data_IF_775458990307
#
_entry.id   IF_775458990307
#
_cell.length_a   1.000
_cell.length_b   1.000
_cell.length_c   1.000
_cell.angle_alpha   90.00
_cell.angle_beta   90.00
_cell.angle_gamma   90.00
#
_symmetry.space_group_name_H-M   'P 1'
#
loop_
_entity.id
_entity.type
_entity.pdbx_description
1 polymer ?
#
# COMPACT_ATOMS: atom_id res chain seq x y z
N UNK A 1 -10.61 -20.48 7.58
CA UNK A 1 -9.92 -19.03 7.08
C UNK A 1 -9.44 -18.86 5.78
N UNK A 2 -9.64 -18.15 5.46
CA UNK A 2 -9.53 -17.88 3.77
C UNK A 2 -8.48 -16.51 3.87
N UNK A 3 -7.46 -16.90 3.13
CA UNK A 3 -6.64 -16.06 2.49
C UNK A 3 -6.32 -15.17 1.18
N UNK A 4 -6.60 -14.03 0.87
CA UNK A 4 -6.83 -13.38 -0.33
C UNK A 4 -5.07 -12.65 -0.49
N UNK A 5 -4.92 -13.28 -1.35
CA UNK A 5 -3.38 -11.73 -1.84
C UNK A 5 -4.04 -10.90 -2.54
N UNK A 6 -4.02 -10.05 -1.85
CA UNK A 6 -4.03 -8.73 -2.72
C UNK A 6 -3.10 -7.70 -3.33
N UNK A 7 -2.05 -8.56 -3.67
CA UNK A 7 -0.38 -7.95 -4.20
C UNK A 7 -0.88 -7.67 -5.73
N UNK A 8 -0.11 -6.62 -6.48
CA UNK A 8 -0.06 -6.56 -7.73
C UNK A 8 1.76 -7.31 -8.20
N UNK A 9 2.12 -7.86 -9.17
CA UNK A 9 3.14 -8.07 -9.33
C UNK A 9 3.98 -7.58 -9.19
N UNK A 10 5.46 -7.36 -9.14
CA UNK A 10 6.23 -6.13 -8.62
C UNK A 10 7.47 -5.91 -10.02
N UNK A 11 6.92 -6.98 -11.07
CA UNK A 11 8.21 -7.23 -12.24
C UNK A 11 6.53 -6.72 -13.61
N UNK A 12 5.59 -7.04 -13.13
CA UNK A 12 4.71 -7.13 -14.26
C UNK A 12 3.44 -5.82 -14.23
N UNK A 13 3.58 -4.94 -13.29
CA UNK A 13 2.92 -3.94 -12.73
C UNK A 13 3.79 -2.81 -13.54
N UNK A 14 2.98 -1.66 -14.48
CA UNK A 14 3.26 -1.15 -14.93
C UNK A 14 3.69 -0.18 -13.75
N UNK A 15 5.13 0.89 -14.26
CA UNK A 15 5.56 1.32 -12.98
C UNK A 15 5.06 3.24 -13.18
N UNK A 16 5.02 3.68 -12.29
CA UNK A 16 4.35 5.47 -12.01
C UNK A 16 5.35 5.76 -13.38
N UNK A 17 4.52 6.90 -13.63
CA UNK A 17 5.04 7.57 -14.63
C UNK A 17 6.27 8.68 -14.57
N UNK A 18 7.54 8.33 -15.57
CA UNK A 18 8.25 8.67 -15.28
C UNK A 18 9.49 8.00 -14.44
N UNK A 19 9.23 6.93 -14.34
CA UNK A 19 9.98 6.02 -13.15
C UNK A 19 10.77 4.85 -14.26
N UNK A 20 11.90 4.60 -13.79
CA UNK A 20 12.97 3.60 -13.99
C UNK A 20 12.01 2.34 -14.38
N UNK A 21 11.76 1.47 -15.41
CA UNK A 21 11.48 0.63 -15.51
C UNK A 21 12.25 -0.66 -15.04
N UNK A 22 11.14 -1.59 -14.48
CA UNK A 22 11.92 -2.56 -13.54
C UNK A 22 12.39 -3.91 -15.09
N UNK A 23 13.69 -3.94 -14.50
CA UNK A 23 14.33 -5.37 -15.31
C UNK A 23 14.90 -6.53 -14.62
N UNK A 24 14.69 -7.59 -14.90
CA UNK A 24 15.41 -8.95 -14.74
C UNK A 24 16.18 -9.18 -15.50
N UNK A 25 17.74 -9.83 -15.39
CA UNK A 25 18.68 -10.42 -15.66
C UNK A 25 18.81 -11.46 -15.79
N UNK A 26 18.77 -12.39 -16.38
CA UNK A 26 18.98 -14.05 -15.88
C UNK A 26 20.53 -14.25 -15.81
N UNK A 27 21.21 -13.94 -14.86
CA UNK A 27 22.50 -13.81 -14.44
C UNK A 27 23.31 -15.84 -14.82
N UNK A 28 22.07 -16.88 -14.10
CA UNK A 28 23.01 -18.32 -14.60
C UNK A 28 21.45 -19.09 -14.65
N UNK A 29 21.65 -20.29 -15.58
CA UNK A 29 20.20 -20.93 -15.96
C UNK A 29 20.85 -22.41 -16.13
N UNK A 30 20.06 -22.92 -15.40
CA UNK A 30 20.16 -24.43 -14.78
C UNK A 30 19.57 -25.35 -16.67
N UNK A 31 18.66 -24.06 -17.66
CA UNK A 31 18.44 -24.72 -19.12
C UNK A 31 19.76 -24.71 -19.79
N UNK A 32 20.69 -23.42 -19.25
CA UNK A 32 21.85 -23.49 -19.98
C UNK A 32 23.20 -24.05 -19.72
N UNK A 33 23.08 -25.08 -18.61
CA UNK A 33 24.00 -25.80 -18.36
C UNK A 33 24.27 -25.62 -16.77
N UNK A 34 23.85 -24.42 -16.28
CA UNK A 34 24.92 -24.17 -14.70
C UNK A 34 24.07 -24.84 -13.49
N UNK A 35 24.38 -25.02 -12.81
CA UNK A 35 23.87 -25.60 -11.66
C UNK A 35 22.90 -25.30 -11.00
N UNK A 36 22.46 -24.09 -10.97
CA UNK A 36 21.11 -23.02 -10.13
C UNK A 36 21.03 -21.75 -11.39
N UNK A 37 19.90 -21.64 -10.82
CA UNK A 37 19.07 -20.31 -12.00
C UNK A 37 19.22 -19.14 -10.45
N UNK A 38 19.71 -18.50 -11.34
CA UNK A 38 20.10 -16.84 -10.43
C UNK A 38 19.81 -15.38 -11.43
N UNK A 39 19.06 -14.67 -10.91
CA UNK A 39 18.74 -13.43 -11.42
C UNK A 39 18.42 -11.92 -10.37
N UNK A 40 19.44 -11.18 -11.58
CA UNK A 40 19.51 -9.75 -11.02
C UNK A 40 17.54 -9.12 -11.24
N UNK A 41 17.50 -8.22 -10.18
CA UNK A 41 16.30 -7.29 -10.09
C UNK A 41 16.84 -6.17 -9.84
N UNK A 42 16.64 -5.37 -10.89
CA UNK A 42 16.64 -3.73 -10.93
C UNK A 42 15.38 -3.31 -10.86
N UNK A 43 14.94 -2.39 -9.76
CA UNK A 43 13.55 -1.76 -9.79
C UNK A 43 13.56 -0.85 -9.00
N UNK A 44 12.65 0.10 -8.84
CA UNK A 44 12.41 1.59 -7.92
C UNK A 44 11.69 0.73 -6.41
N UNK A 45 11.74 1.58 -5.33
CA UNK A 45 10.92 0.79 -4.15
C UNK A 45 9.51 1.12 -4.54
N UNK A 46 8.89 1.47 -5.44
CA UNK A 46 7.76 2.05 -5.37
C UNK A 46 6.90 1.05 -6.67
N UNK A 47 7.50 -0.29 -7.04
CA UNK A 47 6.92 -1.09 -7.65
C UNK A 47 6.03 -2.20 -7.77
N UNK A 48 5.03 -2.07 -8.16
CA UNK A 48 4.23 -3.01 -7.85
C UNK A 48 3.34 -3.07 -6.36
N UNK A 49 2.83 -3.92 -5.42
CA UNK A 49 2.33 -3.64 -4.28
C UNK A 49 3.87 -3.32 -3.52
N UNK A 50 3.78 -1.83 -3.11
CA UNK A 50 4.16 -1.35 -2.19
C UNK A 50 4.01 -0.47 -0.73
N UNK A 51 4.39 -0.32 -0.20
CA UNK A 51 4.50 0.54 1.47
C UNK A 51 5.86 2.08 0.89
N UNK A 52 4.26 3.08 1.40
CA UNK A 52 5.19 4.36 1.66
C UNK A 52 5.90 4.77 2.95
N UNK A 53 6.79 4.80 3.27
CA UNK A 53 7.05 5.32 4.86
C UNK A 53 6.90 7.01 4.08
N UNK A 54 7.02 7.62 6.12
CA UNK A 54 6.80 8.82 6.08
C UNK A 54 7.93 9.67 5.29
N UNK A 55 9.21 8.94 5.22
CA UNK A 55 10.36 9.63 4.52
C UNK A 55 10.28 10.02 3.06
N UNK A 56 9.40 9.68 2.23
CA UNK A 56 8.96 9.58 0.90
C UNK A 56 8.50 11.07 0.45
N UNK A 57 7.79 11.94 1.52
CA UNK A 57 6.84 13.41 1.26
C UNK A 57 7.45 13.83 2.49
N UNK A 58 8.50 13.37 3.86
CA UNK A 58 9.03 14.62 4.87
C UNK A 58 10.59 13.97 4.63
N UNK A 59 11.65 14.82 4.78
CA UNK A 59 12.89 14.71 4.68
C UNK A 59 13.30 14.30 6.28
N UNK A 60 12.74 14.81 7.25
CA UNK A 60 12.68 14.06 8.33
C UNK A 60 11.49 13.17 9.07
N UNK A 61 10.86 12.49 7.69
CA UNK A 61 10.01 11.81 8.13
C UNK A 61 10.75 9.90 8.63
N UNK A 62 10.47 8.96 8.85
CA UNK A 62 10.80 7.86 9.21
C UNK A 62 10.94 6.85 8.20
N UNK A 63 12.30 6.38 7.91
CA UNK A 63 12.31 5.15 7.07
C UNK A 63 11.41 4.39 7.25
N UNK A 64 11.53 3.82 6.21
CA UNK A 64 10.63 2.27 5.64
C UNK A 64 11.12 1.40 6.98
N UNK A 65 12.46 0.97 7.10
CA UNK A 65 12.77 -0.31 8.23
C UNK A 65 12.74 0.32 9.55
N UNK A 66 12.49 1.52 9.73
CA UNK A 66 12.11 2.09 11.28
C UNK A 66 10.71 2.50 11.43
N UNK A 67 9.66 2.19 10.58
CA UNK A 67 8.17 1.87 10.90
C UNK A 67 7.71 0.80 11.94
N UNK A 68 7.00 0.75 12.90
CA UNK A 68 6.20 -0.27 14.01
C UNK A 68 6.41 -1.87 13.04
N UNK A 69 6.46 -2.71 13.36
CA UNK A 69 6.04 -3.73 12.36
C UNK A 69 4.10 -3.90 12.62
N UNK A 70 3.67 -3.38 13.59
CA UNK A 70 2.20 -3.43 14.01
C UNK A 70 1.78 -2.51 13.45
N UNK A 71 2.27 -1.76 12.50
CA UNK A 71 1.40 -0.92 11.45
C UNK A 71 1.28 -1.80 10.31
N UNK A 72 1.91 -2.85 9.90
CA UNK A 72 1.38 -3.51 8.92
C UNK A 72 0.80 -5.16 8.85
N UNK A 73 0.57 -5.28 10.13
CA UNK A 73 -0.06 -6.52 10.84
C UNK A 73 -1.60 -5.96 11.61
N UNK A 74 -2.48 -6.91 11.88
CA UNK A 74 -3.59 -6.62 12.41
C UNK A 74 -4.61 -5.93 11.50
N UNK A 75 -5.96 -5.76 11.91
CA UNK A 75 -7.39 -5.09 12.05
C UNK A 75 -7.77 -4.32 10.88
N UNK A 76 -8.22 -4.04 9.83
CA UNK A 76 -8.25 -3.74 8.49
C UNK A 76 -9.75 -3.28 8.23
N UNK A 77 -10.19 -2.68 7.19
CA UNK A 77 -11.77 -1.93 7.06
C UNK A 77 -11.06 -2.07 5.61
N UNK A 78 -11.76 -2.93 4.30
CA UNK A 78 -12.06 -2.66 2.98
C UNK A 78 -13.19 -2.13 3.00
N UNK A 79 -13.16 -1.13 2.10
CA UNK A 79 -14.47 0.05 1.42
C UNK A 79 -14.22 0.19 0.67
N UNK A 80 -15.28 -0.22 -0.48
CA UNK A 80 -15.61 0.59 -1.75
C UNK A 80 -16.21 2.04 -2.02
N UNK A 81 -15.22 2.78 -2.21
CA UNK A 81 -15.52 4.09 -2.88
C UNK A 81 -15.29 4.86 -3.90
N UNK A 82 -15.61 5.67 -4.69
CA UNK A 82 -15.16 6.01 -6.03
C UNK A 82 -14.81 7.66 -5.80
N UNK A 83 -13.70 8.03 -6.56
CA UNK A 83 -13.25 9.31 -7.10
C UNK A 83 -12.58 9.87 -6.07
N UNK A 84 -12.49 11.35 -5.52
CA UNK A 84 -11.15 12.30 -4.74
C UNK A 84 -12.67 12.12 -3.67
N UNK A 85 -12.24 11.60 -2.21
CA UNK A 85 -12.62 11.38 -0.77
C UNK A 85 -12.28 12.82 -0.28
N UNK A 86 -12.97 13.80 0.16
CA UNK A 86 -13.26 14.97 1.15
C UNK A 86 -12.60 14.58 2.58
N UNK A 87 -12.87 15.91 2.96
CA UNK A 87 -12.80 15.43 3.92
C UNK A 87 -13.94 15.07 5.27
N UNK A 88 -14.49 15.78 4.74
CA UNK A 88 -16.50 15.27 5.16
C UNK A 88 -16.52 13.74 4.85
N UNK A 89 -16.53 13.10 3.65
CA UNK A 89 -16.47 12.22 3.45
C UNK A 89 -15.63 11.21 4.60
N UNK A 90 -14.23 11.45 4.35
CA UNK A 90 -13.74 10.95 6.23
C UNK A 90 -14.24 10.63 7.17
N UNK A 91 -14.92 12.12 7.34
CA UNK A 91 -15.47 11.86 8.78
C UNK A 91 -16.74 11.17 8.85
N UNK A 92 -17.32 10.53 7.61
CA UNK A 92 -18.31 9.97 7.65
C UNK A 92 -18.01 8.58 8.08
N UNK A 93 -17.12 8.30 7.48
CA UNK A 93 -16.43 6.45 7.24
C UNK A 93 -15.66 6.36 8.20
N UNK A 94 -14.74 7.56 9.25
CA UNK A 94 -14.07 7.03 9.88
C UNK A 94 -14.46 6.62 11.13
N UNK A 95 -16.18 6.28 11.78
CA UNK A 95 -16.54 5.70 12.98
C UNK A 95 -16.50 4.04 12.70
N UNK A 96 -16.34 4.26 11.11
CA UNK A 96 -17.03 2.53 10.69
C UNK A 96 -15.61 1.95 10.59
N UNK A 97 -14.32 2.57 10.65
CA UNK A 97 -13.50 2.17 10.17
C UNK A 97 -12.63 1.44 11.49
N UNK A 98 -11.36 0.52 10.68
CA UNK A 98 -10.25 0.31 12.10
C UNK A 98 -9.40 0.89 11.52
N UNK A 99 -7.84 1.03 12.54
CA UNK A 99 -6.98 1.53 12.32
C UNK A 99 -5.89 1.41 10.94
N UNK A 100 -6.87 0.66 9.94
CA UNK A 100 -6.21 0.56 8.73
C UNK A 100 -7.07 0.46 7.54
N UNK A 101 -7.16 0.98 6.72
CA UNK A 101 -8.07 1.01 5.73
C UNK A 101 -7.36 1.15 4.29
N UNK A 102 -8.48 0.63 3.36
CA UNK A 102 -8.14 -0.22 2.00
C UNK A 102 -9.14 0.28 1.22
N UNK A 103 -8.64 1.50 0.80
CA UNK A 103 -10.03 1.88 -0.51
C UNK A 103 -9.84 1.22 -1.51
N UNK A 104 -11.02 1.18 -2.26
CA UNK A 104 -11.59 0.20 -3.46
C UNK A 104 -12.13 1.07 -4.21
N UNK A 105 -11.12 1.01 -5.12
CA UNK A 105 -12.27 1.86 -6.50
C UNK A 105 -11.87 1.89 -7.39
N UNK A 106 -11.35 0.42 -8.01
CA UNK A 106 -10.90 0.36 -9.26
C UNK A 106 -9.83 1.02 -9.83
N UNK A 107 -8.98 1.60 -8.84
CA UNK A 107 -7.75 2.42 -9.57
C UNK A 107 -8.81 3.84 -9.71
N UNK A 108 -9.16 4.34 -9.14
CA UNK A 108 -10.01 5.80 -9.53
C UNK A 108 -10.21 6.20 -7.99
N UNK A 109 -9.70 6.04 -6.79
CA UNK A 109 -9.95 6.22 -5.60
C UNK A 109 -9.04 7.61 -4.84
N UNK A 110 -8.88 8.17 -4.50
CA UNK A 110 -7.63 9.21 -3.94
C UNK A 110 -7.95 10.41 -2.81
N UNK A 111 -7.13 10.04 -2.01
CA UNK A 111 -7.48 10.99 -0.91
C UNK A 111 -7.09 12.78 -1.42
N UNK A 112 -7.87 13.50 -1.29
CA UNK A 112 -7.98 15.15 -1.03
C UNK A 112 -6.75 15.33 -0.12
N UNK A 113 -6.43 17.23 0.10
CA UNK A 113 -5.95 17.11 1.12
C UNK A 113 -6.19 17.44 2.63
N UNK A 114 -7.93 17.44 2.52
CA UNK A 114 -9.08 17.87 3.48
C UNK A 114 -9.17 16.40 3.80
N UNK A 115 -8.83 14.97 2.99
CA UNK A 115 -9.39 13.79 3.36
C UNK A 115 -8.22 13.40 4.43
N UNK A 116 -6.48 13.89 3.94
CA UNK A 116 -5.19 13.50 4.70
C UNK A 116 -5.52 14.00 5.87
N UNK A 117 -6.03 15.41 5.88
CA UNK A 117 -5.94 16.21 7.07
C UNK A 117 -6.60 15.71 8.49
N UNK A 118 -8.10 15.18 8.43
CA UNK A 118 -9.14 13.93 9.19
C UNK A 118 -8.42 12.84 9.40
N UNK A 119 -7.38 12.02 8.98
CA UNK A 119 -6.97 10.84 8.39
C UNK A 119 -5.83 11.14 9.67
N UNK A 120 -5.40 12.14 9.54
CA UNK A 120 -4.19 12.84 10.37
C UNK A 120 -4.12 13.36 11.83
N UNK A 121 -6.04 13.33 12.13
CA UNK A 121 -5.73 13.63 13.31
C UNK A 121 -6.88 12.29 14.02
N UNK A 122 -6.46 11.37 13.39
CA UNK A 122 -7.37 10.27 13.69
C UNK A 122 -6.31 9.01 14.57
N UNK A 123 -6.79 8.05 14.74
CA UNK A 123 -6.12 6.94 15.39
C UNK A 123 -5.24 5.73 14.02
N UNK A 124 -5.79 6.57 12.49
CA UNK A 124 -5.48 5.83 11.58
C UNK A 124 -3.93 5.29 11.35
N UNK A 125 -3.03 4.24 11.09
CA UNK A 125 -1.89 3.89 11.02
C UNK A 125 -1.42 3.67 9.49
N UNK A 126 -2.13 2.90 9.04
CA UNK A 126 -2.05 2.89 7.59
C UNK A 126 -2.97 3.03 6.70
N UNK A 127 -3.04 3.78 5.42
CA UNK A 127 -4.21 3.75 4.39
C UNK A 127 -3.80 3.10 3.15
N UNK A 128 -4.47 2.40 2.55
CA UNK A 128 -4.00 1.73 1.09
C UNK A 128 -5.14 2.10 0.25
N UNK A 129 -4.79 1.65 -1.35
CA UNK A 129 -5.48 1.88 -2.30
C UNK A 129 -5.36 0.78 -3.42
N UNK A 130 -6.04 0.58 -4.18
CA UNK A 130 -5.73 -0.28 -5.53
C UNK A 130 -5.66 0.93 -6.50
N UNK A 131 -5.26 1.83 -6.40
CA UNK A 131 -4.94 2.43 -7.46
C UNK A 131 -3.40 2.81 -7.17
N UNK A 132 -3.11 3.64 -8.22
CA UNK A 132 -1.36 3.64 -8.16
C UNK A 132 -0.44 4.76 -7.57
N UNK A 133 -1.72 5.31 -6.80
CA UNK A 133 -1.15 6.42 -5.79
C UNK A 133 -2.70 7.13 -5.35
N UNK A 134 -2.01 6.72 -3.58
CA UNK A 134 -3.27 7.80 -2.42
C UNK A 134 -3.53 8.93 -3.11
N UNK A 135 -3.36 9.73 -3.85
CA UNK A 135 -3.46 11.18 -4.14
C UNK A 135 -3.51 11.47 -5.39
N UNK A 136 -4.51 12.44 -6.12
CA UNK A 136 -4.99 12.59 -7.91
C UNK A 136 -3.41 12.67 -8.43
N UNK A 137 -3.36 12.79 -9.21
CA UNK A 137 -1.95 13.01 -10.15
C UNK A 137 -2.43 14.74 -9.94
N UNK A 138 -2.61 15.51 -9.85
CA UNK A 138 -2.75 17.03 -10.16
C UNK A 138 -2.37 17.94 -8.59
N UNK A 139 -2.51 16.72 -7.42
CA UNK A 139 -2.67 17.13 -6.08
C UNK A 139 -1.86 16.24 -5.46
N UNK A 140 -0.69 15.67 -5.70
CA UNK A 140 -0.43 14.11 -5.39
C UNK A 140 0.59 14.75 -4.09
N UNK A 141 1.37 15.72 -3.26
CA UNK A 141 2.27 16.17 -2.69
C UNK A 141 1.47 16.32 -1.60
N UNK A 142 0.21 16.94 -1.63
CA UNK A 142 -0.34 17.94 -0.29
C UNK A 142 -0.92 16.15 0.67
N UNK A 143 -1.69 15.86 0.10
CA UNK A 143 -2.10 14.46 0.85
C UNK A 143 -1.07 13.71 1.51
N UNK A 144 -0.18 13.39 0.57
CA UNK A 144 0.94 12.66 1.42
C UNK A 144 1.95 12.97 2.46
N UNK A 145 2.21 14.49 2.23
CA UNK A 145 2.60 15.21 3.36
C UNK A 145 2.05 15.36 4.56
N UNK A 146 0.85 15.57 4.37
CA UNK A 146 -0.43 15.57 5.81
C UNK A 146 -0.39 13.79 6.39
N UNK A 147 -0.21 12.96 5.91
CA UNK A 147 -0.11 11.48 5.78
C UNK A 147 1.34 11.15 6.55
N UNK A 148 2.43 11.61 6.07
CA UNK A 148 3.76 11.56 6.57
C UNK A 148 3.84 11.75 7.44
N UNK A 149 3.44 13.68 7.79
CA UNK A 149 3.85 13.98 9.09
C UNK A 149 3.14 13.56 10.16
N UNK A 150 2.04 12.95 10.41
CA UNK A 150 1.15 12.18 11.07
C UNK A 150 1.90 10.35 11.47
N UNK A 151 2.76 10.47 10.37
CA UNK A 151 3.38 9.00 10.57
C UNK A 151 2.76 7.80 9.95
N UNK A 152 1.91 7.87 9.22
CA UNK A 152 0.26 7.40 8.37
C UNK A 152 1.57 6.76 7.40
N UNK A 153 1.47 4.98 7.18
CA UNK A 153 1.99 4.47 6.49
C UNK A 153 1.16 4.11 4.89
N UNK A 154 1.37 4.31 3.52
CA UNK A 154 0.44 4.16 2.75
C UNK A 154 0.59 2.73 1.98
N UNK A 155 -0.21 2.25 1.48
CA UNK A 155 0.11 1.04 0.59
C UNK A 155 -0.83 1.40 -0.95
N UNK A 156 0.15 1.23 -1.71
CA UNK A 156 -0.65 1.23 -2.63
C UNK A 156 -0.74 0.03 -4.11
N UNK A 157 -1.19 0.06 -4.77
CA UNK A 157 -0.90 -0.80 -6.07
C UNK A 157 -1.66 -1.88 -5.53
N UNK A 158 -2.54 -1.60 -4.56
CA UNK A 158 -3.18 -3.31 -4.28
C UNK A 158 -4.38 -3.80 -5.79
N UNK A 159 -4.55 -5.08 -5.43
CA UNK A 159 -5.65 -5.62 -6.14
C UNK A 159 -6.78 -6.38 -4.78
N UNK A 160 -7.40 -4.94 -5.13
CA UNK A 160 -9.13 -5.38 -4.51
C UNK A 160 -10.22 -5.79 -4.96
N UNK A 161 -10.00 -6.39 -6.13
CA UNK A 161 -10.92 -6.77 -7.46
C UNK A 161 -12.53 -7.82 -7.26
N UNK A 162 -11.38 -8.44 -6.43
CA UNK A 162 -12.30 -10.13 -6.15
C UNK A 162 -12.75 -9.78 -4.47
N UNK A 163 -12.34 -8.73 -3.61
CA UNK A 163 -12.62 -8.34 -2.20
C UNK A 163 -13.76 -7.73 -1.94
N UNK A 164 -14.77 -8.09 -1.00
CA UNK A 164 -16.10 -7.26 -0.48
C UNK A 164 -15.81 -6.74 0.86
N UNK A 165 -16.55 -5.84 0.66
CA UNK A 165 -16.68 -4.08 1.66
C UNK A 165 -16.04 -5.39 3.53
N UNK A 166 -15.77 -5.31 3.71
CA UNK A 166 -15.79 -5.48 5.38
C UNK A 166 -14.62 -6.02 6.12
N UNK A 167 -14.26 -6.57 7.08
CA UNK A 167 -13.46 -6.32 8.47
C UNK A 167 -12.22 -7.30 8.00
N UNK A 168 -11.19 -7.62 7.63
CA UNK A 168 -9.95 -8.80 7.61
C UNK A 168 -9.31 -8.24 8.83
N UNK A 169 -7.48 -9.07 8.69
CA UNK A 169 -6.80 -9.13 9.25
C UNK A 169 -5.75 -8.84 7.96
N UNK A 170 -4.86 -7.71 7.84
CA UNK A 170 -4.28 -7.07 7.13
C UNK A 170 -2.43 -8.02 7.42
N UNK A 171 -2.23 -8.57 6.46
CA UNK A 171 -0.46 -8.70 6.66
C UNK A 171 0.42 -8.28 5.47
N UNK A 172 0.72 -7.22 5.69
CA UNK A 172 1.65 -6.22 4.90
C UNK A 172 2.79 -5.81 5.03
N UNK A 173 3.50 -6.98 5.32
CA UNK A 173 4.94 -6.59 5.68
C UNK A 173 5.85 -6.16 4.64
N UNK A 174 6.95 -4.98 4.67
CA UNK A 174 8.04 -4.45 3.59
C UNK A 174 8.81 -5.52 3.31
N UNK A 175 9.67 -5.62 2.45
CA UNK A 175 10.98 -5.70 2.58
C UNK A 175 12.03 -5.20 3.70
N UNK A 176 13.02 -5.85 4.37
CA UNK A 176 13.45 -4.84 5.33
C UNK A 176 14.94 -3.69 4.37
N UNK A 177 14.29 -2.96 3.83
CA UNK A 177 15.47 -1.82 3.20
C UNK A 177 16.13 -1.00 3.93
N UNK A 178 16.90 -1.02 4.51
CA UNK A 178 17.48 0.44 5.75
C UNK A 178 17.68 1.39 5.01
N UNK A 179 17.11 2.54 5.31
CA UNK A 179 16.75 4.17 4.85
C UNK A 179 16.00 4.64 4.09
N UNK A 180 15.80 3.35 3.14
CA UNK A 180 14.13 3.41 2.10
C UNK A 180 12.95 4.76 2.54
N UNK A 181 12.60 5.17 1.44
CA UNK A 181 11.38 5.71 1.68
C UNK A 181 9.98 4.95 1.65
N UNK A 182 10.75 3.74 0.73
CA UNK A 182 9.37 2.76 0.72
C UNK A 182 10.08 1.49 0.20
N UNK A 183 8.80 0.24 0.06
CA UNK A 183 9.57 -0.80 -0.12
C UNK A 183 8.52 -2.09 -0.64
N UNK A 184 9.05 -2.40 -2.01
CA UNK A 184 7.66 -3.50 -1.99
C UNK A 184 7.28 -4.21 -1.41
N UNK A 185 5.96 -5.16 -1.03
CA UNK A 185 5.63 -6.16 0.17
C UNK A 185 4.76 -6.97 -0.51
N UNK A 186 4.36 -8.49 0.03
CA UNK A 186 3.21 -9.00 -0.38
C UNK A 186 1.92 -9.24 0.63
N UNK A 187 1.05 -7.97 -0.21
CA UNK A 187 0.10 -7.76 0.63
C UNK A 187 -1.19 -8.82 0.67
N UNK A 188 -1.35 -9.38 1.93
CA UNK A 188 -2.29 -10.47 2.07
C UNK A 188 -3.39 -10.05 3.45
N UNK A 189 -4.60 -10.50 3.30
CA UNK A 189 -5.74 -10.14 4.22
C UNK A 189 -6.19 -11.85 4.45
N UNK A 190 -6.83 -11.79 5.59
CA UNK A 190 -7.40 -13.43 6.08
C UNK A 190 -8.87 -12.99 6.31
N UNK A 191 -9.76 -13.86 5.93
CA UNK A 191 -11.05 -13.74 6.08
C UNK A 191 -11.33 -15.04 7.12
N UNK A 192 -11.93 -14.70 8.17
CA UNK A 192 -12.46 -15.92 9.27
C UNK A 192 -13.99 -15.80 9.31
N UNK A 193 -13.75 -17.18 8.67
CA UNK A 193 -15.03 -18.05 8.21
C UNK A 193 -15.62 -17.65 9.14
N UNK A 194 -17.08 -17.02 8.85
CA UNK A 194 -18.28 -16.76 9.63
C UNK A 194 -18.71 -17.99 10.14
N UNK A 195 -18.21 -18.29 11.57
CA UNK A 195 -18.72 -19.60 12.62
C UNK A 195 -20.33 -20.02 11.56
N UNK A 196 -20.79 -20.87 11.25
CA UNK A 196 -21.78 -21.72 11.36
C UNK A 196 -22.38 -21.82 13.39
N UNK A 197 -23.01 -20.64 13.25
CA UNK A 197 -23.84 -20.96 15.02
C UNK A 197 -24.99 -21.36 14.39
#
# INVERSE_FOLDING_TARGET
MIIHDISKDALTTPVYEGDPQTTVEHIKSIHDGDEYNLSVISMTSHCGTHIDAPLHFCDDGSPIDRLRLNTFYGKCTVISVDGILTGEDMERLLPYCKRRILFHGEGNTFLSQSAAIVLAASRVVLVGTDADSIAPPFDEARPHRELARAGIAILENLNLSAIEDGEYDLCAFPVKLGGLEASPCRAIIFEQEKGLN
#
